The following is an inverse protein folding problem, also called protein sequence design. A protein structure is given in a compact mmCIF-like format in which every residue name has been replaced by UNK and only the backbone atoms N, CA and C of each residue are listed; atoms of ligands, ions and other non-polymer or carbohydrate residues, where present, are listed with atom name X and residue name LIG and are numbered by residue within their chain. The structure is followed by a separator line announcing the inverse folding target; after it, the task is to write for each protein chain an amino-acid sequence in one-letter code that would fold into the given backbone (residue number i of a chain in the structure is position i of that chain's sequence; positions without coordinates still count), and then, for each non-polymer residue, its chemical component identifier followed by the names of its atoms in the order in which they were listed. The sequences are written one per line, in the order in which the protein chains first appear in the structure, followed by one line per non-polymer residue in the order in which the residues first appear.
data_IF_019647819434
#
_entry.id   IF_019647819434
#
_cell.length_a   1.000
_cell.length_b   1.000
_cell.length_c   1.000
_cell.angle_alpha   90.00
_cell.angle_beta   90.00
_cell.angle_gamma   90.00
#
_symmetry.space_group_name_H-M   'P 1'
#
loop_
_entity.id
_entity.type
_entity.pdbx_description
1 polymer ?
#
# COMPACT_ATOMS: atom_id res chain seq x y z
N UNK A 1 1.07 22.23 19.42
CA UNK A 1 1.13 21.44 20.93
C UNK A 1 -0.03 21.64 21.79
N UNK A 2 -0.37 20.13 22.34
CA UNK A 2 -1.52 19.97 23.00
C UNK A 2 -1.45 18.94 24.42
N UNK A 3 -0.93 19.57 25.47
CA UNK A 3 -0.72 18.80 26.22
C UNK A 3 -1.87 18.15 27.33
N UNK A 4 -2.11 17.23 27.41
CA UNK A 4 -3.17 16.30 28.20
C UNK A 4 -3.12 15.33 29.23
N UNK A 5 -3.47 15.56 31.09
CA UNK A 5 -3.46 15.43 31.94
C UNK A 5 -4.24 14.26 31.44
N UNK A 6 -3.74 12.80 32.13
CA UNK A 6 -4.37 11.39 32.39
C UNK A 6 -4.54 10.97 33.90
N UNK A 7 -6.29 10.91 33.89
CA UNK A 7 -6.72 10.25 35.54
C UNK A 7 -5.48 9.37 35.74
N UNK A 8 -4.92 8.08 35.43
CA UNK A 8 -4.03 7.38 36.07
C UNK A 8 -3.17 6.90 34.53
N UNK A 9 -2.76 7.34 33.63
CA UNK A 9 -1.63 7.55 32.59
C UNK A 9 -0.89 8.14 32.67
N UNK A 10 -1.03 9.10 33.17
CA UNK A 10 -0.02 10.40 33.22
C UNK A 10 -0.15 11.91 32.25
N UNK A 11 1.00 12.16 32.08
CA UNK A 11 0.80 13.27 30.83
C UNK A 11 1.32 12.82 29.30
N UNK A 12 0.28 12.97 28.26
CA UNK A 12 0.44 12.79 27.05
C UNK A 12 0.37 13.94 26.24
N UNK A 13 1.14 13.84 25.28
CA UNK A 13 1.78 15.13 24.21
C UNK A 13 1.17 14.89 22.68
N UNK A 14 0.61 16.00 22.44
CA UNK A 14 -0.01 15.88 20.70
C UNK A 14 1.02 17.11 20.54
N UNK A 15 1.38 16.97 19.41
CA UNK A 15 2.31 18.11 18.71
C UNK A 15 3.19 17.35 17.42
N UNK A 16 3.28 18.16 16.32
CA UNK A 16 3.26 17.99 14.97
C UNK A 16 5.48 17.30 15.33
N UNK A 17 5.99 18.27 15.75
CA UNK A 17 7.39 17.70 16.29
C UNK A 17 8.35 16.99 15.38
N UNK A 18 8.19 17.67 14.23
CA UNK A 18 9.38 18.02 13.46
C UNK A 18 9.87 19.20 12.78
N UNK A 19 10.77 19.14 12.53
CA UNK A 19 11.61 20.26 11.47
C UNK A 19 11.28 20.34 9.82
N UNK A 20 10.54 21.73 9.81
CA UNK A 20 9.88 21.69 8.55
C UNK A 20 10.80 21.78 7.27
N UNK A 21 12.06 22.54 7.79
CA UNK A 21 13.12 23.46 6.75
C UNK A 21 13.69 21.75 6.60
N UNK A 22 14.04 20.79 7.52
CA UNK A 22 14.62 20.11 7.40
C UNK A 22 14.00 18.54 6.16
N UNK A 23 12.82 18.80 6.52
CA UNK A 23 12.10 17.86 5.97
C UNK A 23 11.60 18.26 4.22
N UNK A 24 11.33 19.70 4.27
CA UNK A 24 10.96 20.22 2.93
C UNK A 24 11.71 19.81 1.76
N UNK A 25 12.29 19.64 1.29
CA UNK A 25 13.39 18.62 -0.05
C UNK A 25 12.50 17.15 0.10
N UNK A 26 12.52 16.85 1.29
CA UNK A 26 11.62 15.21 0.79
C UNK A 26 10.03 15.33 0.39
N UNK A 27 9.68 16.25 1.17
CA UNK A 27 7.93 16.70 0.62
C UNK A 27 7.52 16.75 -0.75
N UNK A 28 8.48 18.02 -1.13
CA UNK A 28 8.90 18.63 -2.93
C UNK A 28 9.01 17.14 -3.26
N UNK A 29 10.14 16.09 -2.75
CA UNK A 29 10.43 14.85 -4.01
C UNK A 29 9.08 14.19 -3.85
N UNK A 30 8.81 14.29 -3.09
CA UNK A 30 7.10 13.22 -3.26
C UNK A 30 6.18 13.72 -3.89
N UNK A 31 5.55 14.97 -3.55
CA UNK A 31 5.12 15.79 -4.51
C UNK A 31 5.67 15.79 -6.08
N UNK A 32 6.55 15.95 -6.28
CA UNK A 32 6.89 15.41 -7.80
C UNK A 32 7.30 14.80 -8.02
N UNK A 33 7.20 13.33 -7.69
CA UNK A 33 7.00 12.09 -8.22
C UNK A 33 5.56 12.02 -8.35
N UNK A 34 4.48 12.44 -7.32
CA UNK A 34 2.97 12.16 -7.59
C UNK A 34 2.59 13.17 -8.11
N UNK A 35 2.91 14.28 -8.99
CA UNK A 35 2.38 14.87 -9.75
C UNK A 35 2.50 14.12 -11.59
N UNK A 36 4.06 13.85 -11.40
CA UNK A 36 4.56 13.64 -12.52
C UNK A 36 4.06 11.72 -12.80
N UNK A 37 3.47 11.01 -11.46
CA UNK A 37 2.78 9.76 -11.91
C UNK A 37 1.39 10.08 -12.22
N UNK A 38 0.63 11.33 -11.66
CA UNK A 38 -0.69 11.74 -11.52
C UNK A 38 -1.19 12.41 -13.13
N UNK A 39 0.21 12.71 -14.01
CA UNK A 39 0.21 13.95 -14.98
C UNK A 39 0.11 12.77 -16.11
N UNK A 40 0.61 10.93 -16.02
CA UNK A 40 0.38 9.39 -16.89
C UNK A 40 -0.80 9.41 -17.18
N UNK A 41 -0.74 9.53 -18.75
CA UNK A 41 -2.06 9.26 -19.75
C UNK A 41 -2.48 7.46 -19.35
N UNK A 42 -2.90 7.31 -17.89
CA UNK A 42 -3.28 5.58 -17.57
C UNK A 42 -4.73 5.08 -18.29
N UNK A 43 -4.74 4.34 -19.33
CA UNK A 43 -5.98 3.48 -19.87
C UNK A 43 -6.69 2.71 -19.03
N UNK A 44 -8.18 2.98 -19.11
CA UNK A 44 -8.78 2.55 -18.20
C UNK A 44 -8.86 1.32 -17.39
N UNK A 45 -8.43 0.04 -18.63
CA UNK A 45 -7.77 -0.88 -18.19
C UNK A 45 -7.09 -1.59 -17.37
N UNK A 46 -6.16 -0.11 -17.86
CA UNK A 46 -4.59 -0.36 -17.04
C UNK A 46 -4.98 0.00 -15.56
N UNK A 47 -5.57 1.14 -15.32
CA UNK A 47 -6.08 2.07 -14.37
C UNK A 47 -6.92 0.84 -13.33
N UNK A 48 -7.89 -0.05 -14.06
CA UNK A 48 -8.92 -0.89 -13.41
C UNK A 48 -7.86 -2.24 -12.45
N UNK A 49 -6.79 -2.72 -13.22
CA UNK A 49 -6.24 -3.42 -12.79
C UNK A 49 -4.99 -2.68 -11.64
N UNK A 50 -4.69 -2.17 -12.13
CA UNK A 50 -3.59 -1.26 -11.06
C UNK A 50 -4.42 -1.14 -9.85
N UNK A 51 -5.88 -0.49 -9.57
CA UNK A 51 -6.33 -0.43 -8.48
C UNK A 51 -6.69 -1.65 -7.70
N UNK A 52 -6.97 -2.92 -8.55
CA UNK A 52 -7.04 -4.05 -7.94
C UNK A 52 -5.46 -4.87 -7.47
N UNK A 53 -4.52 -4.54 -8.23
CA UNK A 53 -3.24 -5.18 -7.64
C UNK A 53 -2.70 -4.36 -6.55
N UNK A 54 -2.90 -2.84 -5.86
CA UNK A 54 -2.94 -2.14 -5.26
C UNK A 54 -3.41 -2.22 -3.88
N UNK A 55 -5.00 -2.84 -3.91
CA UNK A 55 -5.62 -3.39 -3.18
C UNK A 55 -5.23 -4.66 -2.39
N UNK A 56 -5.09 -5.37 -3.19
CA UNK A 56 -4.42 -7.00 -2.91
C UNK A 56 -3.25 -6.86 -2.46
N UNK A 57 -2.30 -6.03 -2.56
CA UNK A 57 -0.84 -5.58 -1.82
C UNK A 57 -1.22 -5.02 -0.47
N UNK A 58 -1.79 -4.20 -0.45
CA UNK A 58 -2.09 -3.03 0.81
C UNK A 58 -3.06 -4.35 2.15
N UNK A 59 -3.94 -4.86 1.62
CA UNK A 59 -4.83 -6.08 2.44
C UNK A 59 -3.37 -6.96 2.87
N UNK A 60 -2.89 -7.72 1.47
CA UNK A 60 -2.18 -8.25 2.34
C UNK A 60 -0.48 -7.86 3.22
N UNK A 61 -0.44 -6.88 2.94
CA UNK A 61 1.02 -6.11 4.08
C UNK A 61 0.03 -5.78 4.96
N UNK A 62 -0.76 -4.83 5.47
CA UNK A 62 -1.76 -4.92 6.60
C UNK A 62 -1.71 -6.23 7.25
N UNK A 63 -1.91 -7.48 6.61
CA UNK A 63 -3.14 -8.59 7.56
C UNK A 63 -1.34 -9.56 7.80
N UNK A 64 -0.27 -9.77 7.08
CA UNK A 64 0.71 -10.09 7.60
C UNK A 64 1.42 -9.25 8.20
N UNK A 65 1.86 -8.08 8.28
CA UNK A 65 2.03 -7.22 9.92
C UNK A 65 1.19 -7.87 10.75
N UNK A 66 0.02 -8.21 10.89
CA UNK A 66 -0.43 -8.61 12.28
C UNK A 66 -0.47 -10.02 12.35
N UNK A 67 0.35 -10.53 11.56
CA UNK A 67 0.37 -12.05 11.93
C UNK A 67 -0.68 -13.15 11.35
N UNK A 68 -1.28 -12.37 10.07
CA UNK A 68 -2.30 -13.45 9.08
C UNK A 68 -1.05 -13.93 8.40
N UNK A 69 -1.48 -15.26 8.07
CA UNK A 69 -0.36 -16.43 7.02
C UNK A 69 -0.94 -16.77 5.75
N UNK A 70 -2.04 -16.10 5.25
CA UNK A 70 -2.28 -16.04 3.97
C UNK A 70 -1.49 -15.44 2.87
N UNK A 71 -1.29 -16.32 2.05
CA UNK A 71 -0.19 -15.35 0.87
C UNK A 71 -0.59 -14.59 -0.09
N UNK A 72 -0.36 -14.02 -0.56
CA UNK A 72 -0.68 -12.72 -1.38
C UNK A 72 -1.57 -13.00 -2.39
N UNK A 73 -1.35 -14.64 -3.39
CA UNK A 73 -1.98 -15.45 -3.83
C UNK A 73 -3.89 -15.66 -3.54
N UNK A 74 -3.61 -16.11 -2.32
CA UNK A 74 -4.72 -16.63 -1.24
C UNK A 74 -5.90 -15.23 -1.00
N UNK A 75 -4.53 -14.81 -0.47
CA UNK A 75 -5.17 -13.12 -0.45
C UNK A 75 -5.96 -12.45 -1.39
N UNK A 76 -5.34 -12.53 -2.81
CA UNK A 76 -6.20 -11.89 -4.24
C UNK A 76 -7.72 -12.65 -4.12
N UNK A 77 -7.23 -14.61 -3.87
CA UNK A 77 -8.21 -15.32 -4.11
C UNK A 77 -9.72 -15.08 -2.99
N UNK A 78 -9.47 -14.79 -2.05
CA UNK A 78 -10.23 -14.18 -1.05
C UNK A 78 -10.94 -12.51 -1.73
N UNK A 79 -10.17 -11.90 -1.99
CA UNK A 79 -10.81 -10.80 -2.66
C UNK A 79 -11.91 -10.51 -3.75
N UNK A 80 -11.01 -11.74 -4.69
CA UNK A 80 -11.85 -11.74 -5.65
C UNK A 80 -13.20 -12.68 -5.27
N UNK A 81 -13.23 -12.80 -4.57
CA UNK A 81 -14.71 -14.12 -4.10
C UNK A 81 -14.41 -15.69 -4.77
N UNK A 82 -13.14 -15.95 -4.89
CA UNK A 82 -12.73 -17.31 -5.68
C UNK A 82 -12.40 -18.08 -4.87
N UNK A 83 -11.73 -17.71 -3.60
CA UNK A 83 -11.40 -18.20 -2.36
C UNK A 83 -12.79 -17.80 -1.46
N UNK A 84 -13.45 -18.72 -0.67
CA UNK A 84 -14.66 -18.91 0.00
C UNK A 84 -13.82 -18.44 1.65
N UNK A 85 -14.97 -17.48 2.24
CA UNK A 85 -14.54 -17.73 3.68
C UNK A 85 -15.20 -18.74 4.43
N UNK A 86 -14.04 -19.34 4.96
CA UNK A 86 -14.04 -20.68 5.49
C UNK A 86 -14.13 -20.76 7.27
N UNK A 87 -12.99 -19.77 7.81
CA UNK A 87 -12.04 -19.92 8.91
C UNK A 87 -11.76 -18.15 9.01
N UNK A 88 -11.18 -18.01 10.14
CA UNK A 88 -10.62 -16.82 10.58
C UNK A 88 -9.38 -16.00 9.48
N UNK A 89 -8.86 -16.80 8.62
CA UNK A 89 -7.82 -16.47 7.78
C UNK A 89 -8.70 -15.39 6.62
N UNK A 90 -9.54 -15.95 6.06
CA UNK A 90 -9.93 -15.84 4.83
C UNK A 90 -11.14 -14.29 5.34
N UNK A 91 -11.15 -14.60 6.65
CA UNK A 91 -12.38 -13.63 7.82
C UNK A 91 -11.76 -12.22 7.95
N UNK A 92 -10.63 -12.19 8.36
CA UNK A 92 -9.55 -11.30 8.45
C UNK A 92 -9.12 -10.40 7.22
N UNK A 93 -8.73 -11.00 6.25
CA UNK A 93 -8.79 -10.83 4.98
C UNK A 93 -9.89 -9.58 4.54
N UNK A 94 -11.01 -10.27 3.99
CA UNK A 94 -12.37 -10.14 3.65
C UNK A 94 -12.56 -8.65 4.36
N UNK A 95 -12.73 -8.98 6.36
CA UNK A 95 -12.56 -7.75 6.80
C UNK A 95 -11.82 -6.28 6.90
N UNK A 96 -10.61 -6.59 6.31
CA UNK A 96 -9.69 -5.44 5.98
C UNK A 96 -10.37 -4.93 4.54
N UNK A 97 -10.20 -5.71 3.36
CA UNK A 97 -10.93 -5.44 2.26
C UNK A 97 -12.25 -4.49 2.43
N UNK A 98 -13.33 -4.89 3.13
CA UNK A 98 -14.61 -3.98 3.66
C UNK A 98 -14.33 -2.95 4.39
N UNK A 99 -13.23 -2.52 5.42
CA UNK A 99 -12.50 -1.82 5.97
C UNK A 99 -11.75 -0.44 5.16
N UNK A 100 -11.49 -1.21 3.84
CA UNK A 100 -10.70 0.16 3.09
C UNK A 100 -12.07 0.43 2.01
N UNK A 101 -12.67 -0.66 1.37
CA UNK A 101 -14.02 -0.39 0.44
C UNK A 101 -14.71 0.99 1.28
N UNK A 102 -14.96 0.40 2.77
CA UNK A 102 -15.65 1.81 3.37
C UNK A 102 -14.84 3.39 3.45
N UNK A 103 -13.73 2.97 3.95
CA UNK A 103 -13.23 4.26 3.76
C UNK A 103 -12.71 4.73 2.26
N UNK A 104 -12.73 3.94 1.14
CA UNK A 104 -12.26 4.52 0.14
C UNK A 104 -14.09 5.40 -0.21
N UNK A 105 -15.06 4.75 -0.31
CA UNK A 105 -16.31 5.08 -0.40
C UNK A 105 -16.68 6.69 0.13
N UNK A 106 -16.52 6.24 1.50
CA UNK A 106 -16.19 8.14 2.45
C UNK A 106 -15.75 8.77 1.58
N UNK A 107 -14.00 8.97 1.36
CA UNK A 107 -13.16 9.70 0.41
C UNK A 107 -13.71 10.02 -0.61
N UNK A 108 -14.33 9.11 -1.52
CA UNK A 108 -15.19 9.46 -2.76
C UNK A 108 -16.31 10.41 -2.53
N UNK A 109 -16.93 10.39 -1.24
CA UNK A 109 -17.95 10.98 -1.00
C UNK A 109 -17.65 12.74 -0.95
N UNK A 110 -16.31 12.59 -0.08
CA UNK A 110 -16.11 14.20 0.40
C UNK A 110 -15.49 14.60 -0.56
N UNK A 111 -14.60 14.16 -1.94
CA UNK A 111 -13.80 14.23 -2.57
C UNK A 111 -14.91 15.06 -3.56
N UNK A 112 -16.44 14.31 -4.16
CA UNK A 112 -16.89 14.75 -4.63
C UNK A 112 -18.01 15.71 -4.56
N UNK A 113 -18.38 15.86 -3.30
CA UNK A 113 -19.03 16.94 -2.52
C UNK A 113 -18.25 18.58 -2.56
N UNK A 114 -16.70 18.76 -2.71
CA UNK A 114 -16.31 19.54 -3.03
C UNK A 114 -15.89 19.99 -4.24
N UNK A 115 -16.51 19.09 -5.47
CA UNK A 115 -15.74 19.68 -6.93
C UNK A 115 -16.84 21.05 -7.09
N UNK A 116 -17.93 21.08 -6.36
CA UNK A 116 -18.57 22.50 -6.71
C UNK A 116 -18.19 23.52 -5.74
N UNK A 117 -17.12 23.58 -5.18
CA UNK A 117 -16.52 25.20 -4.18
C UNK A 117 -15.30 25.04 -4.69
N UNK A 118 -15.62 25.77 -5.87
CA UNK A 118 -13.77 25.91 -6.68
C UNK A 118 -12.82 26.44 -6.17
N UNK A 119 -12.16 26.19 -4.93
CA UNK A 119 -10.98 27.17 -4.53
C UNK A 119 -9.86 26.16 -3.93
N UNK A 120 -10.32 25.00 -3.42
CA UNK A 120 -8.93 24.11 -2.94
C UNK A 120 -9.96 22.11 -3.07
N UNK A 121 -9.50 21.35 -4.35
CA UNK A 121 -9.76 20.24 -4.45
C UNK A 121 -9.43 19.36 -3.08
N UNK A 122 -8.40 20.05 -2.14
CA UNK A 122 -8.20 19.19 -1.09
C UNK A 122 -9.07 19.56 0.32
N UNK A 123 -10.67 18.38 0.66
CA UNK A 123 -10.93 18.48 1.52
C UNK A 123 -9.87 18.09 2.92
N UNK A 124 -9.86 19.20 3.33
CA UNK A 124 -9.27 18.91 4.92
C UNK A 124 -10.23 17.73 5.87
N UNK A 125 -9.90 16.80 5.42
CA UNK A 125 -10.84 15.31 5.97
C UNK A 125 -10.62 15.80 7.66
N UNK A 126 -11.87 16.02 8.39
CA UNK A 126 -12.09 15.94 9.58
C UNK A 126 -12.43 14.78 10.20
N UNK A 127 -11.42 14.18 11.20
CA UNK A 127 -11.47 12.60 11.67
C UNK A 127 -12.25 12.74 12.75
N UNK A 128 -13.15 11.77 13.14
CA UNK A 128 -14.49 11.93 14.03
C UNK A 128 -14.40 10.42 14.36
N UNK A 129 -14.94 10.55 15.71
CA UNK A 129 -14.46 9.43 16.31
C UNK A 129 -15.11 7.53 16.07
N UNK A 130 -16.74 7.97 15.94
CA UNK A 130 -17.29 7.06 14.69
C UNK A 130 -16.89 6.28 13.46
N UNK A 131 -15.78 7.09 12.73
CA UNK A 131 -14.88 6.42 12.12
C UNK A 131 -13.89 5.41 12.54
N UNK A 132 -13.86 5.84 13.46
CA UNK A 132 -12.65 4.57 14.41
C UNK A 132 -13.26 3.37 14.83
N UNK A 133 -14.07 3.63 15.43
CA UNK A 133 -15.17 2.69 15.93
C UNK A 133 -16.10 1.77 15.04
N UNK A 134 -16.48 2.62 13.78
CA UNK A 134 -16.61 2.14 12.47
C UNK A 134 -15.80 0.65 12.12
N UNK A 135 -14.63 1.28 11.48
CA UNK A 135 -13.32 0.68 11.07
C UNK A 135 -13.07 -0.10 11.92
N UNK A 136 -13.15 -0.26 13.41
CA UNK A 136 -12.86 -1.47 14.29
C UNK A 136 -13.81 -2.63 14.29
N UNK A 137 -14.77 -2.07 14.28
CA UNK A 137 -16.54 -2.73 13.96
C UNK A 137 -15.59 -3.54 13.02
N UNK A 138 -15.34 -3.29 11.97
CA UNK A 138 -15.33 -4.00 10.61
C UNK A 138 -14.45 -5.13 10.68
N UNK A 139 -12.87 -4.27 11.01
CA UNK A 139 -11.93 -5.32 11.16
C UNK A 139 -12.10 -6.63 12.10
N UNK A 140 -12.91 -6.15 13.20
CA UNK A 140 -12.43 -7.02 13.86
C UNK A 140 -13.98 -8.04 14.22
N UNK A 141 -14.66 -7.96 12.99
CA UNK A 141 -16.21 -8.78 12.77
C UNK A 141 -15.68 -10.07 12.81
N UNK A 142 -16.68 -10.74 13.80
CA UNK A 142 -16.63 -12.19 13.81
C UNK A 142 -14.91 -13.27 13.75
N UNK A 143 -14.20 -11.91 14.01
CA UNK A 143 -12.53 -12.67 15.21
C UNK A 143 -12.65 -12.74 16.00
N UNK A 144 -12.26 -14.05 16.78
CA UNK A 144 -11.86 -14.54 18.06
C UNK A 144 -10.80 -13.90 19.14
N UNK A 145 -11.11 -13.13 19.81
CA UNK A 145 -10.21 -13.00 20.88
C UNK A 145 -10.93 -12.61 22.17
N UNK A 146 -10.38 -12.89 23.55
CA UNK A 146 -10.68 -13.10 24.70
C UNK A 146 -11.46 -11.96 25.09
N UNK A 147 -10.87 -10.44 24.69
CA UNK A 147 -10.89 -9.20 25.34
C UNK A 147 -11.77 -8.23 24.22
N UNK A 148 -11.37 -8.60 22.70
CA UNK A 148 -11.93 -7.61 21.68
C UNK A 148 -13.37 -7.93 21.48
N UNK A 149 -14.08 -6.54 22.00
CA UNK A 149 -15.43 -6.42 21.04
C UNK A 149 -15.32 -5.08 19.81
N UNK A 150 -15.78 -5.33 19.12
CA UNK A 150 -16.30 -4.64 17.94
C UNK A 150 -16.70 -3.63 17.93
N UNK A 151 -16.08 -2.35 18.06
CA UNK A 151 -16.33 -1.30 17.76
C UNK A 151 -16.45 -0.45 19.63
N UNK A 152 -15.84 -1.07 20.33
CA UNK A 152 -15.62 -0.75 21.79
C UNK A 152 -14.36 -0.67 22.22
N UNK A 153 -13.75 0.40 23.13
CA UNK A 153 -12.60 1.00 23.84
C UNK A 153 -12.00 -0.23 24.46
N UNK A 154 -10.92 -0.66 24.79
CA UNK A 154 -10.62 -1.76 25.81
C UNK A 154 -10.46 -0.92 27.36
N UNK A 155 -10.77 -1.42 28.50
CA UNK A 155 -11.20 -1.17 29.75
C UNK A 155 -9.98 -2.29 30.62
N UNK A 156 -9.33 -2.10 30.85
CA UNK A 156 -7.88 -2.66 31.23
C UNK A 156 -8.45 -2.47 33.14
N UNK A 157 -9.27 -4.23 33.42
CA UNK A 157 -8.94 -4.49 34.79
C UNK A 157 -8.07 -3.92 36.05
N UNK A 158 -8.40 -2.91 37.16
CA UNK A 158 -7.35 -2.47 38.33
C UNK A 158 -6.47 -3.56 38.20
N UNK A 159 -5.02 -3.06 37.93
CA UNK A 159 -3.90 -3.98 38.04
C UNK A 159 -3.25 -4.25 36.27
N UNK A 160 -4.53 -4.36 35.88
CA UNK A 160 -3.82 -5.49 34.39
C UNK A 160 -3.37 -3.44 33.73
N UNK A 161 -2.04 -4.31 33.24
CA UNK A 161 -1.38 -3.19 32.11
C UNK A 161 -1.39 -4.19 30.45
N UNK A 162 -1.32 -3.51 29.74
CA UNK A 162 -1.75 -3.48 28.36
C UNK A 162 0.08 -3.36 27.68
N UNK A 163 0.26 -4.21 26.75
CA UNK A 163 2.12 -3.89 27.01
C UNK A 163 1.95 -4.24 25.14
N UNK A 164 2.67 -3.00 24.31
CA UNK A 164 2.69 -2.62 22.94
C UNK A 164 4.25 -3.21 22.53
N UNK A 165 4.62 -3.18 21.79
CA UNK A 165 6.09 -3.66 20.84
C UNK A 165 7.19 -4.81 21.67
N UNK A 166 8.16 -5.12 21.53
CA UNK A 166 9.21 -6.27 22.31
C UNK A 166 10.25 -5.50 22.24
N UNK A 167 11.36 -6.21 22.73
CA UNK A 167 12.57 -5.99 23.24
C UNK A 167 13.85 -5.35 21.67
N UNK A 168 13.17 -6.48 20.82
CA UNK A 168 13.67 -6.44 19.43
C UNK A 168 13.59 -4.52 18.82
N UNK A 169 12.39 -4.15 18.82
CA UNK A 169 12.29 -3.02 18.31
C UNK A 169 12.22 -2.10 19.08
N UNK A 170 13.10 -1.74 19.76
CA UNK A 170 13.13 -0.59 20.75
C UNK A 170 12.71 -0.71 22.35
N UNK A 171 12.02 -1.95 22.66
CA UNK A 171 11.02 -2.26 24.16
C UNK A 171 10.07 -2.10 23.80
N UNK A 172 9.56 -2.36 25.24
CA UNK A 172 7.76 -2.59 25.56
C UNK A 172 7.15 -1.13 25.93
N UNK A 173 6.02 -0.43 25.39
CA UNK A 173 5.43 0.11 25.76
C UNK A 173 4.06 0.13 26.62
N UNK A 174 3.84 0.71 27.57
CA UNK A 174 2.53 0.61 28.48
C UNK A 174 1.97 2.13 27.80
N UNK A 175 0.82 1.22 27.17
CA UNK A 175 -0.28 2.75 26.34
C UNK A 175 -1.51 3.15 27.52
N UNK A 176 -2.17 3.86 27.57
CA UNK A 176 -3.52 4.50 28.38
C UNK A 176 -3.83 3.27 29.42
N UNK A 177 -4.29 2.97 30.86
CA UNK A 177 -4.68 2.43 31.33
C UNK A 177 -5.97 1.58 31.63
N UNK A 178 -6.61 2.74 30.77
CA UNK A 178 -8.12 2.60 31.07
C UNK A 178 -9.37 3.10 30.50
N UNK A 179 -10.31 2.69 30.66
CA UNK A 179 -11.19 3.37 29.52
C UNK A 179 -11.48 4.90 29.60
N UNK A 180 -11.23 5.38 30.94
CA UNK A 180 -11.32 7.12 30.96
C UNK A 180 -10.36 7.82 30.19
N UNK A 181 -9.00 7.28 30.89
CA UNK A 181 -7.79 7.54 29.71
C UNK A 181 -8.09 7.86 28.43
N UNK A 182 -7.97 6.80 27.82
CA UNK A 182 -8.87 6.30 26.88
C UNK A 182 -9.08 7.31 25.83
N UNK A 183 -10.88 7.66 26.35
CA UNK A 183 -11.46 8.68 25.82
C UNK A 183 -11.10 9.91 26.20
N UNK A 184 -10.35 10.55 27.29
CA UNK A 184 -10.29 12.11 26.95
C UNK A 184 -9.19 11.84 26.17
N UNK A 185 -8.40 10.41 25.89
CA UNK A 185 -7.53 10.82 24.79
C UNK A 185 -7.60 11.15 23.63
N UNK A 186 -8.52 10.61 23.19
CA UNK A 186 -9.49 9.59 21.62
C UNK A 186 -10.24 11.66 21.79
N UNK A 187 -10.58 12.60 22.61
CA UNK A 187 -11.34 13.44 22.43
C UNK A 187 -10.14 14.78 21.95
N UNK A 188 -9.19 14.36 22.81
CA UNK A 188 -8.19 15.43 22.57
C UNK A 188 -7.30 15.33 21.35
N UNK A 189 -7.03 14.00 21.07
CA UNK A 189 -6.37 13.77 19.68
C UNK A 189 -7.36 13.98 18.34
N UNK A 190 -8.85 13.98 18.49
CA UNK A 190 -9.06 14.39 17.51
C UNK A 190 -9.44 16.05 18.06
N UNK A 191 -9.64 16.64 18.65
CA UNK A 191 -9.50 17.99 18.49
C UNK A 191 -8.05 18.61 18.21
N UNK A 192 -6.94 17.94 18.30
CA UNK A 192 -5.61 18.49 17.93
C UNK A 192 -5.06 18.16 16.63
N UNK A 193 -6.06 17.08 15.80
CA UNK A 193 -5.71 16.29 14.58
C UNK A 193 -6.57 17.01 13.66
N UNK A 194 -7.17 17.81 14.21
CA UNK A 194 -8.23 18.53 13.26
C UNK A 194 -8.28 20.01 13.45
N UNK A 195 -7.16 20.21 14.46
CA UNK A 195 -6.91 21.89 14.49
C UNK A 195 -6.44 22.28 13.40
N UNK A 196 -6.19 23.98 13.34
CA UNK A 196 -6.22 24.37 11.87
C UNK A 196 -4.61 24.73 11.68
N UNK A 197 -3.80 24.72 13.31
CA UNK A 197 -2.42 24.05 12.86
C UNK A 197 -2.22 23.02 11.97
N UNK A 198 -2.86 21.67 12.34
CA UNK A 198 -2.43 20.26 11.81
C UNK A 198 -2.95 20.55 10.32
N UNK A 199 -4.55 20.76 10.45
CA UNK A 199 -5.03 21.05 9.06
C UNK A 199 -4.26 21.03 7.71
N UNK A 200 -3.60 22.71 7.88
CA UNK A 200 -2.80 23.29 7.26
C UNK A 200 -1.11 22.92 7.01
N UNK A 201 -0.83 21.95 7.77
CA UNK A 201 0.17 21.01 7.73
C UNK A 201 0.25 19.94 6.36
N UNK A 202 1.23 19.76 5.60
CA UNK A 202 0.85 18.98 4.06
C UNK A 202 0.19 17.80 4.45
N UNK A 203 -0.36 17.08 3.84
CA UNK A 203 -1.26 15.75 4.32
C UNK A 203 0.01 14.43 4.43
N UNK A 204 0.90 14.52 3.98
CA UNK A 204 1.60 13.86 3.77
C UNK A 204 2.74 13.78 5.31
N UNK A 205 2.87 14.99 6.55
CA UNK A 205 2.75 15.39 7.69
C UNK A 205 1.72 14.62 8.19
N UNK A 206 0.72 15.13 7.73
CA UNK A 206 -0.69 14.80 8.72
C UNK A 206 -1.07 13.53 9.10
N UNK A 207 -1.23 12.64 7.88
CA UNK A 207 -1.25 11.39 7.48
C UNK A 207 -0.56 10.40 8.56
N UNK A 208 0.92 10.27 8.45
CA UNK A 208 1.19 9.85 9.61
C UNK A 208 1.36 10.24 11.05
N UNK A 209 1.15 11.49 11.12
CA UNK A 209 1.12 11.53 12.59
C UNK A 209 -0.43 11.28 13.16
N UNK A 210 -1.22 11.36 12.30
CA UNK A 210 -2.63 10.49 12.46
C UNK A 210 -2.75 8.78 13.15
N UNK A 211 -1.69 8.00 12.46
CA UNK A 211 -1.61 6.82 12.47
C UNK A 211 -0.51 6.86 13.60
N UNK A 212 0.33 7.59 13.67
CA UNK A 212 1.35 7.26 14.97
C UNK A 212 0.94 7.64 16.36
N UNK A 213 0.08 8.68 16.33
CA UNK A 213 -0.52 9.04 17.88
C UNK A 213 -1.85 8.07 18.01
N UNK A 214 -2.40 7.34 16.86
CA UNK A 214 -3.57 6.65 17.15
C UNK A 214 -2.86 5.34 17.75
N UNK A 215 -2.15 4.99 17.46
CA UNK A 215 -1.52 3.62 17.89
C UNK A 215 -0.34 3.71 19.38
N UNK A 216 -0.14 4.86 19.52
CA UNK A 216 0.44 5.43 21.87
C UNK A 216 -0.95 5.22 21.70
N UNK A 217 -2.01 6.24 21.76
CA UNK A 217 -3.15 5.59 22.69
C UNK A 217 -3.58 4.45 22.79
N UNK A 218 -3.60 3.34 21.35
CA UNK A 218 -3.74 2.05 21.66
C UNK A 218 -5.29 1.92 22.07
N UNK A 219 -6.58 2.63 21.66
CA UNK A 219 -7.67 2.46 22.35
C UNK A 219 -8.24 1.15 22.47
N UNK A 220 -7.97 0.31 21.41
CA UNK A 220 -8.73 -1.00 21.38
C UNK A 220 -7.66 -2.13 22.09
N UNK A 221 -8.50 -3.83 22.00
CA UNK A 221 -7.54 -4.78 22.60
C UNK A 221 -6.96 -5.54 20.91
N UNK A 222 -7.35 -5.09 20.15
CA UNK A 222 -6.67 -5.53 18.94
C UNK A 222 -7.20 -5.15 17.83
N UNK A 223 -6.58 -5.30 16.36
CA UNK A 223 -6.84 -4.14 15.47
C UNK A 223 -6.77 -2.92 15.42
N UNK A 224 -5.50 -2.13 16.39
CA UNK A 224 -5.35 -1.02 16.49
C UNK A 224 -4.00 -0.81 15.22
N UNK A 225 -3.16 -1.46 14.81
CA UNK A 225 -2.43 -1.18 13.82
C UNK A 225 -3.09 -0.86 12.12
N UNK A 226 -4.36 -2.27 12.48
CA UNK A 226 -5.04 -2.03 10.93
C UNK A 226 -6.17 -0.30 11.13
N UNK A 227 -6.62 -0.38 11.51
CA UNK A 227 -7.13 0.85 11.83
C UNK A 227 -6.44 1.81 11.45
N UNK A 228 -5.28 2.81 12.13
CA UNK A 228 -3.91 3.39 11.96
C UNK A 228 -4.02 3.39 10.50
N UNK A 229 -2.91 2.50 9.91
CA UNK A 229 -3.45 2.10 8.67
C UNK A 229 -4.49 2.92 7.40
N UNK A 230 -5.29 2.62 7.69
CA UNK A 230 -6.98 2.68 7.22
C UNK A 230 -6.89 4.07 7.71
N UNK A 231 -6.37 5.22 8.61
CA UNK A 231 -6.56 6.64 8.60
C UNK A 231 -5.97 7.41 7.63
N UNK A 232 -4.95 6.68 8.21
CA UNK A 232 -3.06 7.28 7.00
C UNK A 232 -4.10 6.60 5.62
N UNK A 233 -4.01 5.97 5.26
CA UNK A 233 -5.20 5.45 3.93
C UNK A 233 -5.97 6.45 3.43
N UNK A 234 -6.77 7.25 4.15
CA UNK A 234 -7.62 8.10 3.95
C UNK A 234 -7.74 9.37 4.14
N UNK A 235 -6.61 9.46 4.98
CA UNK A 235 -6.58 11.32 4.72
C UNK A 235 -5.52 11.02 3.17
N UNK A 236 -4.76 10.56 3.16
CA UNK A 236 -3.89 10.72 1.64
C UNK A 236 -4.73 10.61 0.48
N UNK A 237 -6.26 9.52 0.67
CA UNK A 237 -7.11 9.65 -0.45
C UNK A 237 -7.72 10.73 -0.79
N UNK A 238 -7.94 11.37 0.49
CA UNK A 238 -9.24 12.45 0.26
C UNK A 238 -7.67 13.49 -0.22
N UNK A 239 -6.83 13.59 0.14
CA UNK A 239 -5.74 14.82 -0.72
C UNK A 239 -5.27 14.29 -2.00
N UNK A 240 -5.95 13.03 -2.45
CA UNK A 240 -5.60 13.40 -3.80
C UNK A 240 -4.46 11.98 -4.39
N UNK A 241 -4.06 11.81 -3.18
CA UNK A 241 -2.90 10.51 -3.71
C UNK A 241 -3.67 9.00 -4.02
N UNK A 242 -3.97 9.03 -5.15
CA UNK A 242 -4.64 8.30 -5.83
C UNK A 242 -4.61 6.67 -5.68
N UNK A 243 -3.33 6.12 -5.87
CA UNK A 243 -2.83 4.74 -5.72
C UNK A 243 -1.78 4.53 -4.51
N UNK A 244 -1.13 5.67 -4.64
CA UNK A 244 0.20 5.42 -3.21
C UNK A 244 -0.48 5.24 -1.75
N UNK A 245 -1.72 5.89 -1.54
CA UNK A 245 -2.11 5.54 -0.26
C UNK A 245 -2.75 3.90 0.11
N UNK A 246 -2.77 3.11 -0.75
CA UNK A 246 -3.31 1.81 -0.68
C UNK A 246 -2.05 1.08 -0.21
N UNK A 247 -0.65 1.38 -1.47
CA UNK A 247 0.19 0.41 -1.81
C UNK A 247 1.36 0.76 -0.06
N UNK A 248 1.15 2.07 0.65
CA UNK A 248 2.18 1.72 2.29
C UNK A 248 2.57 0.45 3.06
N UNK A 249 1.03 -0.01 3.20
CA UNK A 249 1.04 -1.10 4.16
C UNK A 249 2.02 -2.62 3.30
N UNK A 250 2.16 -2.27 2.14
CA UNK A 250 3.32 -3.22 1.43
C UNK A 250 5.01 -2.79 1.91
N UNK A 251 4.86 -1.92 1.78
CA UNK A 251 6.29 -1.06 2.09
C UNK A 251 6.73 -1.11 3.55
N UNK A 252 5.68 -0.99 4.54
CA UNK A 252 6.09 -1.55 6.05
C UNK A 252 6.29 -2.76 6.08
N UNK A 253 5.85 -4.06 5.56
CA UNK A 253 5.56 -4.81 5.48
C UNK A 253 7.04 -5.39 5.27
N UNK A 254 7.55 -4.78 3.99
CA UNK A 254 9.11 -4.66 3.49
C UNK A 254 9.84 -4.42 4.06
N UNK A 255 9.75 -3.55 5.31
CA UNK A 255 10.52 -2.83 6.09
C UNK A 255 9.62 -2.45 7.93
N UNK A 256 9.61 -4.27 7.89
CA UNK A 256 8.71 -4.40 9.56
C UNK A 256 9.19 -3.65 10.23
N UNK A 257 11.12 -4.38 10.36
CA UNK A 257 11.67 -3.94 12.03
C UNK A 257 11.79 -2.13 11.95
N UNK A 258 12.08 -1.36 11.10
CA UNK A 258 12.49 -0.47 10.98
C UNK A 258 10.70 0.18 11.25
N UNK A 259 9.61 -0.61 10.74
CA UNK A 259 8.17 0.35 11.06
C UNK A 259 8.21 -0.30 12.39
N UNK A 260 8.27 -1.10 13.20
CA UNK A 260 8.12 -1.24 14.66
C UNK A 260 8.96 -0.52 15.32
N UNK A 261 10.02 0.15 15.21
CA UNK A 261 10.69 0.62 15.48
C UNK A 261 10.72 2.00 16.04
N UNK A 262 10.35 2.41 14.89
CA UNK A 262 10.16 4.19 14.92
C UNK A 262 9.29 4.29 15.92
N UNK A 263 8.09 3.67 16.01
CA UNK A 263 7.36 4.23 17.02
C UNK A 263 7.90 4.57 18.51
N UNK A 264 8.87 3.07 18.74
CA UNK A 264 9.70 3.10 20.02
C UNK A 264 10.96 4.60 20.23
N UNK A 265 11.43 4.92 19.26
CA UNK A 265 12.25 6.04 18.82
C UNK A 265 11.75 7.07 18.70
N UNK A 266 10.21 7.58 18.03
CA UNK A 266 10.04 9.17 18.26
C UNK A 266 9.19 8.73 20.08
N UNK A 267 8.49 8.34 20.46
CA UNK A 267 8.73 8.15 22.31
C UNK A 267 9.53 8.35 23.18
N UNK A 268 10.89 7.67 22.55
CA UNK A 268 12.05 7.79 23.37
C UNK A 268 12.55 9.49 22.86
N UNK A 269 12.12 9.61 21.84
CA UNK A 269 12.96 11.67 21.84
C UNK A 269 11.90 12.10 22.37
N UNK A 270 10.59 11.95 22.11
CA UNK A 270 9.74 12.75 23.14
C UNK A 270 9.98 12.67 24.68
N UNK A 271 10.33 11.67 25.14
CA UNK A 271 10.26 11.38 26.89
C UNK A 271 12.04 12.25 26.89
N UNK A 272 12.67 12.19 26.43
CA UNK A 272 14.10 13.30 26.30
C UNK A 272 13.98 14.85 25.80
N UNK A 273 12.83 15.08 25.54
CA UNK A 273 12.37 16.19 25.55
C UNK A 273 13.36 16.77 24.15
N UNK A 274 13.93 16.09 23.00
CA UNK A 274 14.31 16.61 21.82
C UNK A 274 12.95 17.27 21.24
N UNK A 275 13.87 18.71 20.84
CA UNK A 275 12.99 19.45 19.52
C UNK A 275 11.88 18.64 18.82
N UNK A 276 12.09 17.94 17.82
CA UNK A 276 11.52 17.06 16.39
C UNK A 276 11.42 15.49 16.96
N UNK A 277 10.90 15.25 18.15
CA UNK A 277 10.91 13.62 18.39
C UNK A 277 9.90 12.91 17.08
N UNK A 278 9.34 13.10 16.28
CA UNK A 278 8.40 12.98 15.28
C UNK A 278 9.05 12.28 14.25
N UNK A 279 10.51 13.54 13.58
CA UNK A 279 11.01 12.88 12.88
C UNK A 279 10.97 11.86 11.95
N UNK A 280 11.74 10.76 12.52
CA UNK A 280 12.10 9.02 12.19
C UNK A 280 11.04 8.82 11.37
N UNK A 281 9.80 8.88 12.05
CA UNK A 281 7.90 8.59 11.35
C UNK A 281 7.85 9.04 10.15
N UNK A 282 7.83 10.46 10.44
CA UNK A 282 7.84 11.14 9.02
C UNK A 282 8.78 10.52 8.08
N UNK A 283 10.03 10.58 8.67
CA UNK A 283 11.09 10.23 7.36
C UNK A 283 10.62 8.81 6.80
N UNK A 284 10.60 7.94 7.54
CA UNK A 284 9.77 6.73 7.14
C UNK A 284 8.82 6.76 5.97
N UNK A 285 8.16 7.21 6.50
CA UNK A 285 6.35 7.75 5.75
C UNK A 285 6.99 7.93 4.48
N UNK A 286 7.81 8.72 4.08
CA UNK A 286 8.00 9.86 3.28
C UNK A 286 9.15 9.11 2.43
N UNK A 287 9.78 8.32 2.78
CA UNK A 287 10.75 7.25 2.38
C UNK A 287 9.36 5.85 1.35
N UNK A 288 8.51 5.67 2.35
CA UNK A 288 8.09 4.67 1.87
C UNK A 288 6.60 4.92 0.84
N UNK A 289 6.38 6.15 0.93
CA UNK A 289 5.50 7.00 -0.38
C UNK A 289 6.26 7.40 -1.76
N UNK A 290 7.36 7.81 -1.69
CA UNK A 290 8.38 7.97 -2.55
C UNK A 290 8.94 6.75 -3.10
N UNK A 291 8.83 5.60 -2.53
CA UNK A 291 9.39 4.36 -3.26
C UNK A 291 8.31 3.58 -3.89
N UNK A 292 7.08 3.71 -3.41
CA UNK A 292 5.40 3.41 -3.93
C UNK A 292 5.19 4.26 -5.66
N UNK A 293 5.52 5.48 -4.75
CA UNK A 293 5.10 5.94 -6.32
C UNK A 293 6.04 5.82 -7.76
N UNK A 294 7.29 5.55 -7.64
CA UNK A 294 8.11 5.28 -8.32
C UNK A 294 8.19 3.57 -8.78
N UNK A 295 7.38 2.70 -7.72
CA UNK A 295 7.49 1.55 -8.41
C UNK A 295 5.61 1.04 -9.19
N UNK A 296 4.96 2.10 -9.01
CA UNK A 296 3.64 2.16 -9.51
C UNK A 296 3.88 3.16 -10.78
N UNK A 297 4.87 3.94 -10.95
CA UNK A 297 4.97 4.62 -12.36
C UNK A 297 5.93 3.56 -13.04
N UNK A 298 7.11 2.83 -12.54
CA UNK A 298 7.49 1.59 -13.36
C UNK A 298 6.38 0.66 -13.79
N UNK A 299 5.66 0.47 -13.22
CA UNK A 299 4.45 -0.92 -13.33
C UNK A 299 3.45 0.00 -14.36
N UNK A 300 3.33 0.85 -14.22
CA UNK A 300 2.73 1.26 -15.67
C UNK A 300 3.23 1.82 -17.02
N UNK A 301 4.59 2.11 -16.93
CA UNK A 301 5.45 2.11 -18.00
C UNK A 301 5.38 0.67 -18.65
N UNK A 302 5.57 -0.25 -17.71
CA UNK A 302 6.16 -1.75 -17.93
C UNK A 302 5.09 -2.44 -18.95
N UNK A 303 3.68 -1.97 -18.60
CA UNK A 303 2.01 -2.15 -18.60
C UNK A 303 2.17 -1.89 -19.80
N UNK A 304 2.11 -0.18 -20.33
CA UNK A 304 2.11 0.45 -21.52
C UNK A 304 3.06 0.20 -22.53
N UNK A 305 3.97 -0.04 -22.23
CA UNK A 305 5.26 -0.65 -22.89
C UNK A 305 4.85 -2.31 -23.73
N UNK A 306 4.06 -3.15 -22.59
CA UNK A 306 3.64 -4.30 -23.13
C UNK A 306 2.39 -4.68 -24.36
N UNK A 307 1.80 -3.53 -24.14
CA UNK A 307 0.60 -3.17 -24.92
C UNK A 307 0.84 -2.71 -26.08
N UNK A 308 2.11 -2.02 -26.29
CA UNK A 308 2.36 -1.28 -27.32
C UNK A 308 3.67 -2.45 -28.16
N UNK A 309 3.85 -3.19 -27.70
CA UNK A 309 4.27 -4.11 -28.39
C UNK A 309 3.65 -5.16 -28.68
N UNK A 310 2.49 -5.48 -28.07
CA UNK A 310 1.34 -6.53 -28.26
C UNK A 310 0.62 -5.49 -30.16
N UNK A 311 0.39 -4.67 -29.85
CA UNK A 311 0.20 -3.60 -31.26
C UNK A 311 0.91 -4.10 -32.21
N UNK A 312 2.30 -3.92 -32.00
CA UNK A 312 3.08 -3.72 -33.06
C UNK A 312 3.19 -5.40 -33.57
N UNK A 313 3.14 -6.19 -32.49
CA UNK A 313 3.11 -7.41 -33.07
C UNK A 313 1.91 -7.90 -34.00
N UNK A 314 0.98 -7.61 -33.46
CA UNK A 314 -0.31 -7.75 -34.50
C UNK A 314 -0.46 -6.84 -35.65
N UNK A 315 0.06 -5.99 -35.95
CA UNK A 315 0.48 -4.99 -36.98
C UNK A 315 1.22 -6.30 -38.11
N UNK A 316 2.29 -6.12 -37.23
CA UNK A 316 3.50 -7.21 -38.12
C UNK A 316 2.66 -8.80 -39.02
N UNK A 317 1.62 -9.32 -37.78
CA UNK A 317 1.08 -10.25 -38.71
C UNK A 317 -0.07 -10.27 -39.84
N UNK A 318 -0.95 -8.88 -39.13
CA UNK A 318 -1.71 -8.47 -39.81
C UNK A 318 -1.10 -7.81 -41.46
N UNK A 319 0.01 -7.11 -41.89
CA UNK A 319 0.69 -6.96 -42.44
C UNK A 319 1.51 -8.10 -43.23
N UNK A 320 1.24 -9.30 -42.71
CA UNK A 320 2.25 -10.79 -43.36
C UNK A 320 3.61 -10.49 -42.89
N UNK A 321 4.08 -9.76 -42.07
CA UNK A 321 5.45 -9.45 -41.92
C UNK A 321 6.38 -10.46 -41.27
N UNK A 322 5.60 -11.18 -40.14
CA UNK A 322 5.56 -12.12 -39.59
C UNK A 322 4.75 -13.19 -39.71
N UNK A 323 5.16 -14.51 -39.89
CA UNK A 323 3.91 -16.03 -40.09
C UNK A 323 3.63 -15.94 -38.51
N UNK A 324 2.32 -16.97 -38.85
CA UNK A 324 1.81 -17.17 -37.61
C UNK A 324 3.08 -18.95 -36.24
N UNK A 325 3.81 -18.83 -36.99
CA UNK A 325 4.67 -19.70 -35.77
C UNK A 325 5.66 -18.28 -34.80
N UNK A 326 5.71 -17.43 -35.86
CA UNK A 326 6.44 -16.60 -34.87
C UNK A 326 5.65 -15.48 -34.26
N UNK A 327 4.56 -15.33 -34.79
CA UNK A 327 3.58 -14.79 -33.51
C UNK A 327 3.39 -15.68 -32.59
N UNK A 328 3.08 -16.73 -32.47
CA UNK A 328 2.80 -17.78 -31.77
C UNK A 328 3.62 -17.75 -30.57
N UNK A 329 5.18 -17.69 -31.11
CA UNK A 329 6.48 -17.67 -30.20
C UNK A 329 6.51 -16.43 -29.35
N UNK A 330 5.95 -15.40 -29.99
CA UNK A 330 5.88 -14.06 -28.75
C UNK A 330 5.01 -13.96 -27.56
N UNK A 331 3.75 -14.66 -28.52
CA UNK A 331 2.67 -14.67 -27.49
C UNK A 331 2.58 -15.60 -26.62
N UNK A 332 3.25 -16.48 -26.67
CA UNK A 332 3.88 -17.85 -25.51
C UNK A 332 5.00 -16.89 -24.71
N UNK A 333 6.01 -16.47 -25.39
CA UNK A 333 7.14 -15.98 -24.39
C UNK A 333 6.66 -14.32 -23.40
N UNK A 334 5.53 -13.51 -23.94
CA UNK A 334 5.60 -12.17 -23.81
C UNK A 334 4.83 -11.91 -22.21
N UNK A 335 3.91 -13.66 -21.62
CA UNK A 335 3.53 -13.35 -20.33
C UNK A 335 4.09 -13.97 -19.36
N UNK A 336 5.44 -14.45 -19.75
CA UNK A 336 6.63 -15.05 -18.79
C UNK A 336 7.27 -14.19 -18.61
N UNK A 337 7.89 -12.87 -19.47
CA UNK A 337 8.57 -12.01 -18.93
C UNK A 337 9.49 -11.56 -20.56
N UNK A 338 10.54 -10.73 -20.21
CA UNK A 338 11.33 -10.30 -21.40
C UNK A 338 12.57 -11.16 -21.57
N UNK A 339 13.19 -12.02 -20.73
CA UNK A 339 14.26 -12.59 -21.21
C UNK A 339 14.14 -14.29 -20.71
N UNK A 340 14.03 -15.52 -22.18
CA UNK A 340 14.12 -16.29 -22.02
C UNK A 340 15.23 -17.63 -22.62
N UNK A 341 15.56 -18.27 -21.53
CA UNK A 341 16.63 -19.43 -22.19
C UNK A 341 15.99 -20.07 -23.57
N UNK A 342 16.91 -19.87 -24.57
CA UNK A 342 16.26 -20.37 -25.90
C UNK A 342 15.98 -22.03 -25.79
N UNK A 343 16.90 -22.55 -24.67
CA UNK A 343 16.93 -24.36 -24.84
C UNK A 343 15.88 -24.60 -23.98
N UNK A 344 15.31 -23.98 -23.16
CA UNK A 344 13.83 -24.20 -22.06
C UNK A 344 12.65 -23.62 -23.14
N UNK A 345 13.22 -22.82 -23.59
CA UNK A 345 11.91 -22.72 -25.02
C UNK A 345 11.37 -23.87 -26.37
N UNK A 346 12.85 -24.45 -26.50
CA UNK A 346 12.78 -24.94 -27.33
C UNK A 346 12.02 -26.69 -26.88
N UNK A 347 12.50 -26.90 -25.61
CA UNK A 347 12.18 -28.06 -24.80
C UNK A 347 10.12 -27.84 -24.75
N UNK A 348 9.65 -26.63 -25.09
CA UNK A 348 8.42 -26.85 -24.46
C UNK A 348 7.27 -27.43 -25.23
N UNK A 349 6.06 -27.84 -25.09
CA UNK A 349 5.38 -28.80 -25.56
C UNK A 349 4.66 -27.79 -26.80
N UNK A 350 4.62 -26.52 -26.47
CA UNK A 350 3.44 -26.01 -27.55
C UNK A 350 4.87 -25.27 -28.96
N UNK A 351 6.32 -25.03 -28.12
CA UNK A 351 7.00 -25.10 -29.16
C UNK A 351 7.18 -26.19 -30.36
N UNK A 352 7.43 -27.70 -29.62
CA UNK A 352 7.49 -28.55 -30.76
C UNK A 352 6.33 -28.89 -30.68
N UNK A 353 5.34 -28.34 -30.89
CA UNK A 353 4.10 -28.93 -31.71
C UNK A 353 4.43 -27.88 -32.87
N UNK A 354 4.09 -26.34 -32.28
CA UNK A 354 4.56 -25.49 -34.05
C UNK A 354 5.43 -25.98 -35.07
N UNK A 355 6.89 -27.04 -34.91
CA UNK A 355 7.40 -27.33 -35.62
C UNK A 355 7.80 -28.39 -35.79
N UNK A 356 6.49 -29.27 -35.13
CA UNK A 356 6.10 -30.81 -35.81
C UNK A 356 6.20 -30.88 -37.39
N UNK A 357 6.88 -32.03 -37.79
CA UNK A 357 6.94 -32.23 -39.43
C UNK A 357 8.02 -31.20 -40.15
N UNK A 358 8.44 -30.27 -39.52
CA UNK A 358 9.28 -29.33 -39.82
C UNK A 358 10.78 -29.68 -39.88
N UNK A 359 11.57 -28.85 -40.48
CA UNK A 359 13.00 -29.09 -40.36
C UNK A 359 13.50 -27.87 -39.54
N UNK A 360 14.72 -28.14 -38.76
CA UNK A 360 15.70 -26.81 -37.87
C UNK A 360 16.07 -25.91 -38.59
N UNK A 361 16.04 -26.08 -39.76
CA UNK A 361 16.61 -24.97 -41.05
C UNK A 361 15.30 -23.83 -40.58
N UNK A 362 14.25 -24.16 -40.42
CA UNK A 362 12.86 -23.70 -40.75
C UNK A 362 12.84 -23.12 -39.18
N UNK A 363 12.92 -23.43 -38.21
CA UNK A 363 13.19 -22.91 -36.90
C UNK A 363 13.78 -21.93 -36.95
N UNK A 364 15.09 -21.93 -37.69
CA UNK A 364 16.10 -21.08 -37.51
C UNK A 364 16.11 -19.94 -38.56
N UNK A 365 15.13 -19.90 -39.33
CA UNK A 365 14.78 -19.21 -40.04
C UNK A 365 13.73 -18.49 -39.66
N UNK A 366 12.73 -18.92 -38.62
CA UNK A 366 11.79 -17.89 -38.45
C UNK A 366 12.26 -17.09 -36.99
N UNK A 367 12.76 -17.82 -36.36
CA UNK A 367 14.08 -17.12 -34.83
C UNK A 367 14.86 -15.72 -35.73
N UNK A 368 15.49 -15.86 -37.09
CA UNK A 368 16.46 -14.85 -37.40
C UNK A 368 15.27 -13.83 -38.33
N UNK A 369 14.46 -14.11 -38.86
CA UNK A 369 13.05 -12.97 -39.08
C UNK A 369 12.14 -12.58 -38.13
N UNK A 370 12.31 -12.80 -36.56
CA UNK A 370 11.99 -12.13 -35.42
C UNK A 370 13.17 -11.45 -35.32
N UNK A 371 14.39 -11.55 -35.30
CA UNK A 371 15.78 -10.67 -34.93
C UNK A 371 15.58 -9.81 -36.51
N UNK A 372 15.22 -9.87 -37.61
CA UNK A 372 15.20 -8.95 -38.22
C UNK A 372 14.26 -7.82 -38.21
N UNK A 373 12.81 -8.44 -37.90
CA UNK A 373 11.84 -6.97 -37.41
C UNK A 373 12.13 -6.53 -36.36
N UNK A 374 13.27 -6.50 -35.65
CA UNK A 374 13.47 -6.03 -34.66
C UNK A 374 12.15 -6.61 -32.94
N UNK A 375 12.01 -7.66 -33.24
CA UNK A 375 10.78 -8.51 -32.24
C UNK A 375 11.84 -8.72 -30.73
N UNK A 376 12.70 -9.58 -31.13
CA UNK A 376 13.92 -10.54 -30.48
C UNK A 376 15.55 -9.66 -31.06
N UNK A 377 16.19 -10.08 -29.59
CA UNK A 377 17.51 -10.37 -30.24
C UNK A 377 18.25 -11.55 -29.14
N UNK A 378 18.84 -12.26 -29.85
CA UNK A 378 18.98 -13.40 -29.21
C UNK A 378 20.74 -13.38 -28.38
N UNK A 379 21.02 -13.35 -27.61
CA UNK A 379 22.27 -13.30 -26.86
C UNK A 379 23.29 -14.51 -27.67
N UNK A 380 24.27 -13.80 -27.10
CA UNK A 380 25.36 -14.71 -27.00
C UNK A 380 25.42 -16.60 -26.59
N UNK A 381 25.41 -16.01 -25.20
CA UNK A 381 24.80 -16.86 -23.98
C UNK A 381 23.23 -17.56 -24.47
N UNK A 382 23.24 -17.96 -25.70
CA UNK A 382 21.62 -18.53 -26.15
C UNK A 382 20.09 -18.13 -25.19
N UNK A 383 20.07 -16.71 -24.77
CA UNK A 383 18.96 -15.98 -24.36
C UNK A 383 18.26 -15.75 -25.50
N UNK A 384 17.27 -15.33 -25.10
CA UNK A 384 15.79 -14.54 -26.40
C UNK A 384 15.24 -13.80 -25.09
N UNK A 385 15.92 -12.11 -26.05
CA UNK A 385 15.75 -11.07 -25.36
C UNK A 385 14.50 -10.46 -26.19
N UNK A 386 13.21 -10.51 -25.43
CA UNK A 386 12.38 -9.52 -26.09
C UNK A 386 12.38 -8.05 -26.32
N UNK A 387 11.82 -7.34 -27.39
CA UNK A 387 12.79 -5.65 -27.43
C UNK A 387 11.37 -4.68 -27.59
N UNK A 388 10.87 -5.09 -26.41
CA UNK A 388 10.00 -4.46 -25.98
C UNK A 388 10.49 -2.91 -25.59
N UNK A 389 9.66 -1.87 -26.31
CA UNK A 389 9.89 -0.09 -26.45
C UNK A 389 9.93 -0.03 -24.95
#
# INVERSE_FOLDING_TARGET
MLRVETHRSGVFTFQSGIDLDYIQPMLERVEDAHARFSSMPIIPDVATKLEKEVLVSSVFGTNTIEGGTLTEAETADVISGIRKIRDEKERRVDNIKKAYDKAGNFAEYCLNKNKDQSKNPFVALHLQEEMFIDLHAIITDGLSHPQNKPGQYRDNKKGQLTKVGDTEHGGIYTPPKCRDDITVLIINYLQWINSEEVINLSPLIRAPLAHYYFERIHPFWDGNGRVGRVIEMLILKCAGYKYAHYALSRYYLENIDEYFSVFNLARKAEIKKEKFPNMVFIELFLNGILDIINKLHDRVNRIIAFMLYQNLLNSFFQKKKINMRQYTIINNLLPHGLIHDLSKVQSQPWYIALYNELTTKTQSRDMKGLEVNNLIKISEDKKINLLVP
#
